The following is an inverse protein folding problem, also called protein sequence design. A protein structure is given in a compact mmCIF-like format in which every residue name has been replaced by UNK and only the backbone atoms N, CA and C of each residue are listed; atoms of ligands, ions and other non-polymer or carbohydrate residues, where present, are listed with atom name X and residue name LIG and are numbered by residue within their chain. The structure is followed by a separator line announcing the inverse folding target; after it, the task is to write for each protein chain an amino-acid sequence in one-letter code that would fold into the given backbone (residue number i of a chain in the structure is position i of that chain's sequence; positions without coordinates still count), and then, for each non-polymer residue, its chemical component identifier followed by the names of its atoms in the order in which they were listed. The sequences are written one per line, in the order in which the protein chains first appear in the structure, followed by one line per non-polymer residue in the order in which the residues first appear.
data_IF_255883984588
#
_entry.id   IF_255883984588
#
_cell.length_a   1.000
_cell.length_b   1.000
_cell.length_c   1.000
_cell.angle_alpha   90.00
_cell.angle_beta   90.00
_cell.angle_gamma   90.00
#
_symmetry.space_group_name_H-M   'P 1'
#
loop_
_entity.id
_entity.type
_entity.pdbx_description
1 polymer ?
#
# COMPACT_ATOMS: atom_id res chain seq x y z
N UNK A 1 -23.47 -30.00 2.35
CA UNK A 1 -23.44 -28.50 2.36
C UNK A 1 -23.59 -28.53 1.24
N UNK A 2 -24.45 -26.99 0.69
CA UNK A 2 -24.71 -26.88 -1.06
C UNK A 2 -23.50 -25.96 -1.09
N UNK A 3 -22.52 -26.77 -2.35
CA UNK A 3 -21.15 -26.03 -2.67
C UNK A 3 -21.50 -24.11 -2.69
N UNK A 4 -20.16 -23.38 -2.04
CA UNK A 4 -20.66 -22.22 -2.46
C UNK A 4 -20.74 -21.48 -3.71
N UNK A 5 -19.76 -22.48 -4.67
CA UNK A 5 -19.54 -21.80 -6.23
C UNK A 5 -19.97 -23.10 -7.22
N UNK A 6 -20.67 -22.63 -8.23
CA UNK A 6 -20.43 -23.27 -9.36
C UNK A 6 -19.32 -23.56 -10.32
N UNK A 7 -18.65 -22.04 -9.86
CA UNK A 7 -17.28 -22.11 -11.22
C UNK A 7 -16.48 -20.86 -10.34
N UNK A 8 -15.55 -20.36 -10.93
CA UNK A 8 -14.70 -19.65 -10.89
C UNK A 8 -13.96 -19.06 -12.13
N UNK A 9 -13.26 -17.50 -11.99
CA UNK A 9 -12.29 -16.60 -12.95
C UNK A 9 -11.80 -16.25 -12.04
N UNK A 10 -10.53 -15.81 -12.39
CA UNK A 10 -9.19 -15.65 -12.11
C UNK A 10 -8.91 -14.00 -12.96
N UNK A 11 -9.53 -12.95 -12.74
CA UNK A 11 -9.23 -11.37 -13.35
C UNK A 11 -7.83 -11.05 -12.96
N UNK A 12 -6.70 -11.42 -14.30
CA UNK A 12 -5.65 -11.23 -14.09
C UNK A 12 -5.24 -10.72 -15.47
N UNK A 13 -3.81 -10.33 -15.58
CA UNK A 13 -3.26 -9.55 -16.85
C UNK A 13 -2.03 -10.31 -17.45
N UNK A 14 -1.88 -9.84 -18.88
CA UNK A 14 -0.58 -10.58 -19.09
C UNK A 14 0.60 -10.23 -18.25
N UNK A 15 1.32 -11.28 -17.81
CA UNK A 15 2.64 -11.17 -16.73
C UNK A 15 2.16 -11.17 -14.96
N UNK A 16 0.99 -11.28 -15.04
CA UNK A 16 0.71 -11.14 -13.17
C UNK A 16 1.05 -12.37 -12.06
N UNK A 17 1.56 -13.40 -13.17
CA UNK A 17 1.55 -14.78 -12.58
C UNK A 17 0.73 -15.82 -12.57
N UNK A 18 -0.52 -15.53 -13.84
CA UNK A 18 -1.81 -16.18 -13.80
C UNK A 18 -1.64 -17.66 -13.92
N UNK A 19 -0.18 -17.53 -14.69
CA UNK A 19 -0.47 -19.18 -15.14
C UNK A 19 0.19 -20.39 -14.12
N UNK A 20 0.90 -19.25 -12.81
CA UNK A 20 1.73 -20.31 -12.26
C UNK A 20 -0.04 -20.57 -11.01
N UNK A 21 -0.68 -19.41 -10.79
CA UNK A 21 -1.88 -19.71 -9.93
C UNK A 21 -2.74 -21.01 -10.87
N UNK A 22 -3.02 -21.25 -11.88
CA UNK A 22 -3.86 -21.88 -12.62
C UNK A 22 -3.08 -23.10 -12.74
N UNK A 23 -2.14 -23.35 -12.39
CA UNK A 23 -1.38 -24.60 -11.84
C UNK A 23 -1.06 -25.03 -10.58
N UNK A 24 -1.32 -24.33 -9.86
CA UNK A 24 -1.23 -24.92 -8.31
C UNK A 24 -2.81 -25.14 -7.95
N UNK A 25 -3.63 -24.36 -8.89
CA UNK A 25 -4.92 -24.64 -8.89
C UNK A 25 -5.38 -26.14 -9.38
N UNK A 26 -5.15 -26.24 -10.68
CA UNK A 26 -5.05 -28.07 -11.10
C UNK A 26 -4.32 -28.85 -10.59
N UNK A 27 -3.48 -28.70 -9.40
CA UNK A 27 -3.09 -29.54 -9.09
C UNK A 27 -3.98 -29.85 -7.36
N UNK A 28 -4.87 -29.38 -6.91
CA UNK A 28 -5.80 -29.82 -5.94
C UNK A 28 -6.75 -30.64 -7.38
N UNK A 29 -6.98 -31.55 -6.15
CA UNK A 29 -8.32 -32.63 -6.57
C UNK A 29 -9.57 -32.05 -6.88
N UNK A 30 -9.69 -32.32 -7.74
CA UNK A 30 -11.70 -31.91 -8.20
C UNK A 30 -11.93 -30.21 -8.58
N UNK A 31 -10.39 -30.10 -9.26
CA UNK A 31 -10.45 -28.61 -9.61
C UNK A 31 -9.73 -28.60 -11.23
N UNK A 32 -9.97 -27.82 -11.84
CA UNK A 32 -9.95 -27.22 -12.94
C UNK A 32 -9.94 -25.86 -13.78
N UNK A 33 -9.00 -24.95 -13.87
CA UNK A 33 -8.62 -24.48 -14.79
C UNK A 33 -8.38 -24.74 -15.94
N UNK A 34 -9.14 -23.59 -16.83
CA UNK A 34 -8.75 -23.94 -18.56
C UNK A 34 -8.53 -22.91 -19.26
N UNK A 35 -7.26 -22.85 -18.51
CA UNK A 35 -6.97 -21.11 -19.16
C UNK A 35 -7.68 -20.03 -18.98
N UNK A 36 -7.04 -19.42 -21.01
CA UNK A 36 -7.65 -17.99 -21.20
C UNK A 36 -8.77 -18.61 -22.14
N UNK A 37 -10.31 -19.29 -21.55
CA UNK A 37 -11.32 -19.95 -21.90
C UNK A 37 -12.10 -18.67 -23.27
N UNK A 38 -11.94 -17.59 -22.72
CA UNK A 38 -12.34 -16.02 -23.19
C UNK A 38 -11.21 -15.46 -24.54
N UNK A 39 -10.63 -15.81 -24.35
CA UNK A 39 -9.17 -15.06 -25.45
C UNK A 39 -10.38 -15.27 -26.59
N UNK A 40 -9.95 -13.82 -27.74
CA UNK A 40 -9.87 -13.65 -28.84
C UNK A 40 -9.57 -14.61 -29.96
N UNK A 41 -8.29 -15.39 -29.68
CA UNK A 41 -7.59 -15.26 -30.63
C UNK A 41 -7.55 -17.29 -31.02
N UNK A 42 -7.57 -18.08 -29.34
CA UNK A 42 -7.75 -19.33 -29.32
C UNK A 42 -8.79 -19.61 -27.94
N UNK A 43 -9.41 -20.79 -28.18
CA UNK A 43 -10.00 -21.63 -26.99
C UNK A 43 -9.58 -21.89 -25.87
N UNK A 44 -9.14 -21.01 -24.71
CA UNK A 44 -8.42 -21.63 -23.60
C UNK A 44 -6.78 -21.94 -23.44
N UNK A 45 -6.14 -22.53 -24.40
CA UNK A 45 -4.77 -22.49 -24.42
C UNK A 45 -4.63 -22.95 -26.27
N UNK A 46 -3.10 -21.91 -26.46
CA UNK A 46 -3.05 -21.74 -28.08
C UNK A 46 -2.28 -23.49 -28.44
N UNK A 47 -2.87 -23.27 -29.71
CA UNK A 47 -2.93 -24.71 -30.07
C UNK A 47 -4.14 -25.82 -29.93
N UNK A 48 -4.97 -25.38 -29.43
CA UNK A 48 -5.73 -26.26 -28.82
C UNK A 48 -7.37 -26.51 -29.72
N UNK A 49 -8.17 -27.32 -30.30
CA UNK A 49 -8.89 -27.57 -31.18
C UNK A 49 -10.11 -26.92 -30.81
N UNK A 50 -10.86 -27.44 -29.61
CA UNK A 50 -11.60 -26.87 -28.61
C UNK A 50 -11.43 -27.10 -27.42
N UNK A 51 -12.49 -26.58 -26.38
CA UNK A 51 -12.47 -26.92 -24.75
C UNK A 51 -13.66 -27.15 -24.61
N UNK A 52 -13.46 -28.45 -24.01
CA UNK A 52 -15.01 -28.97 -23.79
C UNK A 52 -16.00 -28.94 -24.44
N UNK A 53 -15.76 -29.40 -25.89
CA UNK A 53 -16.19 -29.71 -27.17
C UNK A 53 -17.08 -28.94 -27.57
N UNK A 54 -16.11 -27.45 -27.63
CA UNK A 54 -16.86 -25.84 -28.35
C UNK A 54 -15.75 -25.75 -29.02
N UNK A 55 -15.37 -25.72 -30.44
CA UNK A 55 -14.81 -24.69 -31.11
C UNK A 55 -14.33 -23.26 -30.88
N UNK A 56 -13.32 -22.83 -31.13
CA UNK A 56 -13.15 -21.23 -31.00
C UNK A 56 -14.46 -20.58 -31.95
N UNK A 57 -15.31 -21.07 -33.10
CA UNK A 57 -16.22 -20.27 -33.43
C UNK A 57 -17.67 -20.70 -32.69
N UNK A 58 -17.55 -21.69 -32.14
CA UNK A 58 -18.90 -22.04 -31.99
C UNK A 58 -18.69 -21.28 -30.22
N UNK A 59 -17.73 -21.15 -29.81
CA UNK A 59 -17.63 -20.21 -28.22
C UNK A 59 -17.80 -18.95 -28.62
N UNK A 60 -17.45 -18.30 -29.60
CA UNK A 60 -17.66 -17.06 -30.27
C UNK A 60 -18.90 -16.73 -30.50
N UNK A 61 -19.54 -17.77 -30.68
CA UNK A 61 -21.02 -17.49 -31.52
C UNK A 61 -22.13 -17.40 -30.34
N UNK A 62 -21.41 -18.11 -29.51
CA UNK A 62 -22.31 -18.73 -28.34
C UNK A 62 -21.43 -18.99 -26.77
N UNK A 63 -21.37 -17.46 -26.16
CA UNK A 63 -19.70 -17.91 -25.33
C UNK A 63 -20.22 -18.15 -23.65
N UNK A 64 -21.47 -18.11 -23.62
CA UNK A 64 -22.50 -18.60 -22.55
C UNK A 64 -22.52 -19.86 -22.34
N UNK A 65 -22.60 -20.95 -23.61
CA UNK A 65 -22.70 -22.57 -23.50
C UNK A 65 -21.18 -22.65 -22.90
N UNK A 66 -20.08 -22.21 -23.26
CA UNK A 66 -19.06 -23.00 -22.26
C UNK A 66 -18.78 -22.52 -21.16
N UNK A 67 -19.31 -21.52 -20.36
CA UNK A 67 -19.81 -21.61 -19.36
C UNK A 67 -20.75 -22.33 -18.43
N UNK A 68 -21.74 -22.64 -19.70
CA UNK A 68 -22.64 -23.77 -18.90
C UNK A 68 -21.86 -25.40 -18.84
N UNK A 69 -20.58 -25.86 -19.80
CA UNK A 69 -20.25 -27.13 -20.06
C UNK A 69 -19.24 -26.60 -18.67
N UNK A 70 -18.88 -25.40 -18.42
CA UNK A 70 -17.75 -25.63 -17.16
C UNK A 70 -18.48 -25.84 -15.82
N UNK A 71 -19.98 -24.75 -15.38
CA UNK A 71 -20.42 -25.55 -14.45
C UNK A 71 -21.11 -26.93 -14.64
N UNK A 72 -21.29 -27.85 -15.55
CA UNK A 72 -21.08 -29.16 -15.74
C UNK A 72 -20.59 -29.71 -15.41
N UNK A 73 -19.45 -29.84 -15.99
CA UNK A 73 -18.50 -30.46 -15.97
C UNK A 73 -17.56 -30.92 -14.23
N UNK A 74 -16.94 -31.81 -14.30
CA UNK A 74 -16.89 -32.59 -13.11
C UNK A 74 -15.92 -31.77 -11.96
N UNK A 75 -16.22 -31.56 -10.47
CA UNK A 75 -15.40 -30.61 -9.85
C UNK A 75 -15.60 -29.24 -9.96
N UNK A 76 -15.14 -28.02 -8.93
CA UNK A 76 -14.86 -26.87 -9.16
C UNK A 76 -14.18 -26.34 -10.58
N UNK A 77 -14.98 -25.78 -11.62
CA UNK A 77 -14.05 -25.52 -12.74
C UNK A 77 -14.07 -23.75 -13.18
N UNK A 78 -12.70 -23.79 -14.12
CA UNK A 78 -13.09 -22.29 -13.82
C UNK A 78 -12.04 -21.66 -15.00
N UNK A 79 -11.70 -20.56 -15.06
CA UNK A 79 -10.45 -20.27 -16.30
C UNK A 79 -9.76 -18.60 -15.81
N UNK A 80 -8.72 -18.08 -16.41
CA UNK A 80 -8.29 -16.60 -16.63
C UNK A 80 -9.39 -16.05 -17.29
N UNK A 81 -9.42 -14.78 -17.00
CA UNK A 81 -9.75 -13.38 -17.36
C UNK A 81 -8.84 -12.46 -17.49
N UNK A 82 -8.48 -11.65 -19.12
CA UNK A 82 -8.10 -10.53 -18.79
C UNK A 82 -8.99 -9.10 -19.76
N UNK A 83 -8.45 -8.19 -19.34
CA UNK A 83 -9.11 -7.01 -19.98
C UNK A 83 -9.64 -7.16 -21.18
N UNK A 84 -8.60 -7.98 -21.99
CA UNK A 84 -8.94 -7.83 -23.34
C UNK A 84 -9.68 -9.02 -23.84
N UNK A 85 -10.25 -9.46 -23.29
CA UNK A 85 -11.24 -11.01 -23.50
C UNK A 85 -12.73 -10.64 -23.73
N UNK A 86 -13.61 -11.61 -24.49
CA UNK A 86 -14.75 -11.32 -24.57
C UNK A 86 -15.56 -10.76 -23.65
N UNK A 87 -15.97 -9.63 -23.50
CA UNK A 87 -16.34 -8.48 -22.88
C UNK A 87 -17.99 -8.73 -22.68
N UNK A 88 -18.34 -9.61 -23.62
CA UNK A 88 -19.74 -9.94 -23.04
C UNK A 88 -19.79 -11.22 -21.75
N UNK A 89 -18.72 -11.91 -21.36
CA UNK A 89 -18.75 -12.68 -20.51
C UNK A 89 -18.50 -11.84 -18.86
N UNK A 90 -17.85 -10.74 -19.09
CA UNK A 90 -17.15 -10.06 -18.19
C UNK A 90 -18.66 -9.54 -17.48
N UNK A 91 -19.60 -8.99 -17.62
CA UNK A 91 -21.11 -8.32 -17.12
C UNK A 91 -21.91 -10.11 -16.58
N UNK A 92 -21.94 -10.60 -16.98
CA UNK A 92 -22.16 -12.13 -16.63
C UNK A 92 -21.57 -12.94 -15.78
N UNK A 93 -20.19 -12.64 -15.36
CA UNK A 93 -19.73 -13.39 -14.33
C UNK A 93 -19.64 -12.42 -13.10
N UNK A 94 -19.60 -10.99 -13.48
CA UNK A 94 -20.02 -10.14 -12.12
C UNK A 94 -21.19 -10.41 -11.48
N UNK A 95 -22.64 -10.36 -12.29
CA UNK A 95 -24.22 -10.37 -11.91
C UNK A 95 -23.92 -11.56 -11.37
N UNK A 96 -23.72 -13.11 -11.63
CA UNK A 96 -23.80 -14.18 -10.78
C UNK A 96 -22.94 -14.59 -9.34
N UNK A 97 -24.04 -14.32 -8.37
CA UNK A 97 -22.84 -14.98 -7.10
C UNK A 97 -22.52 -15.91 -7.34
N UNK A 98 -22.67 -17.34 -7.97
CA UNK A 98 -22.28 -18.60 -7.70
C UNK A 98 -20.83 -18.52 -8.41
N UNK A 99 -20.59 -17.58 -8.74
CA UNK A 99 -19.15 -17.42 -9.20
C UNK A 99 -18.43 -16.92 -8.60
N UNK A 100 -17.17 -18.12 -8.43
CA UNK A 100 -16.22 -17.27 -7.51
C UNK A 100 -15.22 -16.02 -8.36
N UNK A 101 -14.81 -14.78 -7.60
CA UNK A 101 -13.90 -13.91 -8.59
C UNK A 101 -12.67 -13.59 -7.73
N UNK A 102 -11.50 -14.46 -8.44
CA UNK A 102 -10.10 -14.20 -7.93
C UNK A 102 -9.40 -12.88 -8.65
N UNK A 103 -9.30 -11.66 -8.20
CA UNK A 103 -8.41 -10.73 -8.55
C UNK A 103 -6.85 -10.74 -8.14
N UNK A 104 -5.96 -11.35 -9.51
CA UNK A 104 -4.58 -11.19 -9.26
C UNK A 104 -3.69 -9.92 -9.78
N UNK A 105 -3.44 -9.26 -9.17
CA UNK A 105 -2.82 -7.99 -9.71
C UNK A 105 -1.19 -7.83 -9.34
N UNK A 106 -0.54 -7.46 -10.07
CA UNK A 106 0.97 -7.09 -9.80
C UNK A 106 1.81 -5.92 -9.93
N UNK A 107 2.89 -5.74 -9.64
CA UNK A 107 3.46 -4.16 -10.17
C UNK A 107 3.27 -4.04 -11.54
N UNK A 108 3.06 -2.86 -11.80
CA UNK A 108 2.42 -2.69 -13.54
C UNK A 108 3.63 -2.75 -13.82
N UNK A 109 5.37 -2.30 -13.53
CA UNK A 109 6.04 -1.77 -14.05
C UNK A 109 6.86 -3.24 -14.45
N UNK A 110 6.71 -4.19 -13.59
CA UNK A 110 7.69 -5.99 -13.39
C UNK A 110 6.64 -6.29 -14.46
N UNK A 111 5.39 -6.18 -14.69
CA UNK A 111 4.67 -6.82 -15.93
C UNK A 111 5.05 -6.38 -16.87
N UNK A 112 4.90 -5.01 -17.23
CA UNK A 112 5.42 -4.53 -18.65
C UNK A 112 6.31 -4.85 -18.87
N UNK A 113 7.06 -4.54 -18.10
CA UNK A 113 9.21 -5.01 -18.62
C UNK A 113 9.15 -6.44 -18.85
N UNK A 114 8.40 -7.22 -17.82
CA UNK A 114 8.79 -8.81 -18.17
C UNK A 114 8.06 -9.04 -19.87
N UNK A 115 6.74 -8.45 -19.79
CA UNK A 115 6.33 -8.73 -21.39
C UNK A 115 6.92 -8.23 -22.54
N UNK A 116 7.54 -6.97 -22.47
CA UNK A 116 8.67 -6.39 -23.41
C UNK A 116 9.65 -7.23 -23.56
N UNK A 117 10.22 -8.02 -22.61
CA UNK A 117 11.01 -9.41 -22.53
C UNK A 117 10.61 -10.42 -23.43
N UNK A 118 8.89 -10.54 -22.90
CA UNK A 118 8.75 -11.92 -23.56
C UNK A 118 8.87 -11.67 -24.95
N UNK A 119 7.87 -10.44 -25.47
CA UNK A 119 8.40 -10.11 -26.61
C UNK A 119 9.07 -10.01 -27.10
N UNK A 120 10.18 -10.04 -26.78
CA UNK A 120 11.16 -9.90 -27.74
C UNK A 120 12.03 -11.22 -27.86
N UNK A 121 12.29 -12.20 -26.81
CA UNK A 121 12.83 -12.88 -26.93
C UNK A 121 11.52 -14.50 -27.18
N UNK A 122 10.74 -14.34 -27.80
CA UNK A 122 9.54 -15.60 -27.37
C UNK A 122 9.19 -16.04 -26.76
N UNK A 123 10.04 -16.18 -25.49
CA UNK A 123 9.77 -16.91 -24.14
C UNK A 123 8.45 -16.55 -23.71
N UNK A 124 7.90 -17.22 -23.24
CA UNK A 124 5.98 -16.77 -22.24
C UNK A 124 5.96 -17.75 -21.20
N UNK A 125 6.82 -19.03 -21.19
CA UNK A 125 7.17 -19.51 -20.22
C UNK A 125 8.44 -20.14 -19.62
N UNK A 126 8.73 -19.98 -18.66
CA UNK A 126 10.04 -21.30 -18.10
C UNK A 126 9.82 -21.84 -17.24
N UNK A 127 10.04 -23.34 -17.90
CA UNK A 127 10.03 -24.17 -16.96
C UNK A 127 11.40 -24.91 -16.72
N UNK A 128 12.04 -24.28 -17.52
CA UNK A 128 14.00 -25.16 -17.14
C UNK A 128 14.80 -23.48 -16.79
N UNK A 129 15.29 -23.14 -15.97
CA UNK A 129 16.52 -22.35 -15.85
C UNK A 129 17.45 -21.97 -16.89
N UNK A 130 17.81 -23.38 -17.20
CA UNK A 130 19.10 -23.46 -18.18
C UNK A 130 18.48 -22.80 -19.97
N UNK A 131 16.95 -22.68 -19.98
CA UNK A 131 16.77 -22.30 -21.49
C UNK A 131 15.95 -20.84 -21.37
N UNK A 132 16.71 -19.55 -19.94
CA UNK A 132 16.63 -18.49 -19.66
C UNK A 132 16.95 -18.02 -21.11
N UNK A 133 16.47 -17.40 -21.75
CA UNK A 133 16.77 -15.90 -22.55
C UNK A 133 16.40 -14.56 -21.69
N UNK A 134 17.49 -13.99 -21.31
CA UNK A 134 17.84 -12.49 -20.89
C UNK A 134 17.80 -11.84 -22.16
N UNK A 135 17.25 -10.68 -22.85
CA UNK A 135 17.41 -9.52 -23.19
C UNK A 135 17.43 -8.34 -22.69
N UNK A 136 17.64 -7.29 -22.63
CA UNK A 136 17.54 -6.33 -22.70
C UNK A 136 16.59 -5.65 -23.09
N UNK A 137 15.74 -4.33 -22.61
CA UNK A 137 14.40 -4.19 -23.96
C UNK A 137 14.63 -2.92 -23.31
N UNK A 138 13.43 -1.80 -24.12
CA UNK A 138 14.03 -0.47 -23.95
C UNK A 138 12.81 -0.49 -23.52
N UNK A 139 12.52 0.44 -22.12
CA UNK A 139 11.85 1.33 -21.85
C UNK A 139 11.13 2.93 -22.13
N UNK A 140 9.72 2.13 -23.02
CA UNK A 140 9.09 3.72 -23.44
C UNK A 140 7.87 4.14 -22.45
N UNK A 141 8.03 5.19 -22.29
CA UNK A 141 7.22 6.19 -21.07
C UNK A 141 5.70 5.92 -21.47
N UNK A 142 5.32 6.39 -22.89
CA UNK A 142 4.14 6.40 -23.42
C UNK A 142 3.30 5.05 -23.12
N UNK A 143 3.84 4.16 -24.04
CA UNK A 143 4.05 2.91 -23.75
C UNK A 143 3.64 2.33 -22.64
N UNK A 144 4.09 2.41 -21.71
CA UNK A 144 4.20 2.55 -20.21
C UNK A 144 2.81 2.68 -19.32
N UNK A 145 2.59 4.51 -19.81
CA UNK A 145 1.41 4.98 -19.75
C UNK A 145 0.40 4.39 -19.86
N UNK A 146 0.27 3.84 -21.27
CA UNK A 146 -1.08 3.55 -21.77
C UNK A 146 -1.45 2.26 -21.14
N UNK A 147 -0.41 1.22 -20.98
CA UNK A 147 -0.46 0.10 -20.18
C UNK A 147 -0.88 0.25 -18.85
N UNK A 148 -0.61 1.19 -18.05
CA UNK A 148 -1.05 1.34 -16.50
C UNK A 148 -2.33 1.94 -16.51
N UNK A 149 -2.71 2.89 -17.80
CA UNK A 149 -4.32 3.59 -18.11
C UNK A 149 -4.83 2.30 -18.24
N UNK A 150 -4.75 1.43 -18.59
CA UNK A 150 -5.61 0.05 -19.42
C UNK A 150 -5.77 -0.67 -17.93
N UNK A 151 -4.80 -0.85 -17.48
CA UNK A 151 -4.64 -1.85 -15.83
C UNK A 151 -5.87 -0.82 -15.32
N UNK A 152 -5.56 0.33 -14.62
CA UNK A 152 -6.23 0.94 -14.17
C UNK A 152 -7.90 0.88 -14.18
N UNK A 153 -8.13 1.27 -15.64
CA UNK A 153 -9.42 1.10 -16.14
C UNK A 153 -9.89 0.01 -15.61
N UNK A 154 -9.74 -1.11 -16.13
CA UNK A 154 -10.30 -2.69 -15.75
C UNK A 154 -10.10 -2.77 -14.48
N UNK A 155 -9.19 -2.46 -13.40
CA UNK A 155 -9.46 -2.58 -11.56
C UNK A 155 -10.54 -1.64 -11.11
N UNK A 156 -10.98 -0.59 -12.03
CA UNK A 156 -11.80 0.40 -11.57
C UNK A 156 -13.46 -0.52 -11.66
N UNK A 157 -13.18 -0.82 -13.01
CA UNK A 157 -14.82 -1.35 -13.74
C UNK A 157 -14.85 -2.51 -12.82
N UNK A 158 -13.96 -3.82 -12.72
CA UNK A 158 -14.01 -4.73 -11.16
C UNK A 158 -14.94 -4.20 -9.90
N UNK A 159 -13.99 -3.32 -9.57
CA UNK A 159 -14.13 -3.14 -8.18
C UNK A 159 -16.08 -1.92 -8.16
N UNK A 160 -15.95 -1.00 -8.98
CA UNK A 160 -17.44 -0.63 -9.07
C UNK A 160 -18.41 -1.75 -9.62
N UNK A 161 -17.96 -2.66 -11.09
CA UNK A 161 -19.07 -4.45 -10.36
C UNK A 161 -19.38 -5.13 -9.57
N UNK A 162 -18.46 -4.63 -9.05
CA UNK A 162 -18.37 -6.07 -7.66
C UNK A 162 -19.27 -5.02 -6.26
N UNK A 163 -18.92 -3.90 -6.34
CA UNK A 163 -19.63 -2.89 -5.36
C UNK A 163 -21.44 -2.95 -5.66
N UNK A 164 -21.13 -2.47 -6.82
CA UNK A 164 -22.69 -2.25 -7.34
C UNK A 164 -23.99 -3.51 -6.99
N UNK A 165 -23.20 -4.84 -7.07
CA UNK A 165 -23.73 -6.04 -7.11
C UNK A 165 -23.75 -6.39 -5.84
N UNK A 166 -22.90 -5.79 -4.49
CA UNK A 166 -22.75 -6.03 -3.23
C UNK A 166 -21.92 -7.59 -3.29
N UNK A 167 -20.86 -7.83 -4.14
CA UNK A 167 -20.66 -9.30 -3.75
C UNK A 167 -18.63 -8.87 -3.45
N UNK A 168 -17.96 -9.72 -3.73
CA UNK A 168 -16.79 -9.54 -2.83
C UNK A 168 -15.76 -10.66 -4.04
N UNK A 169 -14.49 -10.49 -4.24
CA UNK A 169 -13.47 -10.93 -4.39
C UNK A 169 -12.22 -11.74 -3.87
N UNK A 170 -12.35 -13.02 -3.88
CA UNK A 170 -10.54 -13.02 -2.93
C UNK A 170 -9.40 -12.36 -3.84
N UNK A 171 -8.75 -11.63 -3.09
CA UNK A 171 -7.49 -10.82 -4.05
C UNK A 171 -6.31 -11.26 -3.35
N UNK A 172 -5.32 -11.37 -4.53
CA UNK A 172 -3.69 -12.19 -4.73
C UNK A 172 -3.07 -11.12 -5.11
N UNK A 173 -2.30 -10.84 -4.79
CA UNK A 173 -0.77 -10.04 -5.78
C UNK A 173 0.25 -11.41 -5.82
N UNK A 174 0.97 -10.93 -6.81
CA UNK A 174 1.75 -11.91 -7.20
C UNK A 174 2.68 -12.63 -6.40
N UNK A 175 3.01 -12.06 -5.37
CA UNK A 175 4.16 -12.15 -4.01
C UNK A 175 3.18 -13.42 -3.08
N UNK A 176 1.76 -12.99 -3.31
CA UNK A 176 1.43 -14.20 -2.40
C UNK A 176 1.15 -15.35 -3.09
N UNK A 177 1.28 -15.26 -4.23
CA UNK A 177 1.58 -17.33 -5.00
C UNK A 177 2.84 -17.82 -4.47
N UNK A 178 3.50 -17.24 -3.69
CA UNK A 178 4.69 -17.78 -3.38
C UNK A 178 4.83 -18.27 -1.94
N UNK A 179 3.12 -18.14 -1.62
CA UNK A 179 2.82 -18.59 0.45
C UNK A 179 2.00 -19.50 0.36
N UNK A 180 2.07 -20.52 0.56
CA UNK A 180 1.15 -22.01 0.61
C UNK A 180 0.57 -21.44 1.37
N UNK A 181 0.36 -21.05 2.32
CA UNK A 181 -0.86 -20.92 3.00
C UNK A 181 -1.79 -19.75 2.72
N UNK A 182 -1.48 -18.82 1.52
CA UNK A 182 -2.76 -18.27 0.76
C UNK A 182 -3.40 -19.05 -0.21
N UNK A 183 -2.54 -19.67 -0.99
CA UNK A 183 -2.75 -20.86 -1.68
C UNK A 183 -3.72 -21.49 -1.13
N UNK A 184 -3.77 -22.39 0.40
CA UNK A 184 -4.66 -23.57 0.61
C UNK A 184 -5.64 -22.18 1.55
N UNK A 185 -5.72 -21.23 1.84
CA UNK A 185 -6.91 -20.21 2.16
C UNK A 185 -7.51 -20.02 0.99
N UNK A 186 -7.24 -19.49 -0.78
CA UNK A 186 -7.87 -19.42 -2.09
C UNK A 186 -8.65 -20.82 -1.72
N UNK A 187 -7.91 -22.02 -1.66
CA UNK A 187 -8.74 -23.50 -1.76
C UNK A 187 -9.46 -23.38 -0.78
N UNK A 188 -9.98 -23.11 0.61
CA UNK A 188 -10.99 -23.29 1.14
C UNK A 188 -11.96 -22.21 1.04
N UNK A 189 -11.39 -20.91 0.15
CA UNK A 189 -12.45 -20.19 -0.11
C UNK A 189 -13.28 -20.63 -1.06
N UNK A 190 -12.76 -21.24 -1.93
CA UNK A 190 -12.97 -21.97 -2.96
C UNK A 190 -14.35 -22.69 -2.60
N UNK A 191 -14.49 -23.53 -1.70
CA UNK A 191 -15.05 -24.32 -0.95
C UNK A 191 -14.08 -26.02 -1.04
N UNK A 192 -13.20 -26.36 -1.61
CA UNK A 192 -12.36 -27.29 -2.32
C UNK A 192 -11.67 -27.95 -0.65
N UNK A 193 -12.35 -29.39 -0.68
CA UNK A 193 -11.77 -30.03 0.25
C UNK A 193 -9.80 -29.96 0.46
N UNK A 194 -9.33 -30.17 -0.93
CA UNK A 194 -7.97 -30.51 -0.85
C UNK A 194 -7.34 -29.57 -0.45
N UNK A 195 -5.97 -29.78 -0.30
CA UNK A 195 -4.89 -28.94 0.25
C UNK A 195 -3.72 -29.16 -0.38
N UNK A 196 -2.76 -28.09 -0.84
CA UNK A 196 -1.48 -28.40 -1.79
C UNK A 196 -0.73 -28.87 -0.25
N UNK A 197 0.44 -29.75 -0.53
CA UNK A 197 1.17 -29.94 0.45
C UNK A 197 2.79 -29.13 0.14
N UNK A 198 2.85 -28.59 -1.21
CA UNK A 198 3.99 -28.00 -1.38
C UNK A 198 3.33 -27.14 -2.50
N UNK A 199 3.94 -25.82 -2.85
CA UNK A 199 3.61 -25.45 -4.21
C UNK A 199 4.28 -25.90 -5.56
N UNK A 200 3.62 -25.40 -6.55
CA UNK A 200 4.16 -26.11 -8.20
C UNK A 200 5.79 -25.11 -8.13
N UNK A 201 6.73 -26.35 -8.47
CA UNK A 201 8.34 -26.20 -8.44
C UNK A 201 8.59 -26.14 -9.90
N UNK A 202 7.92 -26.19 -10.97
CA UNK A 202 8.52 -26.30 -12.22
C UNK A 202 8.16 -25.05 -12.80
N UNK A 203 7.31 -24.65 -12.74
CA UNK A 203 7.12 -23.13 -12.94
C UNK A 203 8.23 -22.38 -12.15
N UNK A 204 9.14 -21.97 -13.32
CA UNK A 204 10.40 -20.49 -12.21
C UNK A 204 9.88 -18.85 -12.69
N UNK A 205 10.47 -18.47 -11.84
CA UNK A 205 10.40 -16.92 -11.94
C UNK A 205 10.75 -16.93 -13.47
N UNK A 206 10.75 -15.67 -13.79
CA UNK A 206 11.21 -15.91 -15.47
C UNK A 206 12.60 -14.65 -15.72
N UNK A 207 12.42 -13.57 -14.89
CA UNK A 207 13.19 -12.54 -14.59
C UNK A 207 13.25 -12.11 -13.30
N UNK A 208 14.59 -12.90 -13.09
CA UNK A 208 14.30 -12.59 -10.99
C UNK A 208 15.47 -11.06 -10.90
N UNK A 209 16.24 -10.70 -11.91
CA UNK A 209 17.10 -9.51 -11.80
C UNK A 209 16.35 -8.11 -11.66
N UNK A 210 17.10 -6.82 -10.87
CA UNK A 210 16.47 -6.17 -10.21
C UNK A 210 16.05 -5.54 -12.11
N UNK A 211 14.53 -4.47 -12.43
CA UNK A 211 14.11 -3.83 -13.28
C UNK A 211 15.20 -3.08 -14.00
N UNK A 212 16.24 -2.58 -13.47
CA UNK A 212 17.11 -1.23 -13.93
C UNK A 212 18.33 -2.35 -14.68
N UNK A 213 18.69 -3.56 -14.24
CA UNK A 213 19.43 -4.53 -15.01
C UNK A 213 18.67 -5.16 -16.41
N UNK A 214 17.31 -4.96 -16.52
CA UNK A 214 16.88 -5.15 -17.75
C UNK A 214 16.03 -4.80 -18.63
N UNK A 215 17.15 -2.86 -18.23
CA UNK A 215 16.73 -1.71 -19.62
C UNK A 215 17.82 -1.93 -20.52
N UNK A 216 17.69 -1.08 -21.48
CA UNK A 216 18.71 -0.81 -22.29
C UNK A 216 18.89 0.22 -22.07
N UNK A 217 17.96 1.48 -21.25
CA UNK A 217 17.89 2.84 -21.26
C UNK A 217 17.16 3.03 -20.05
N UNK A 218 17.99 2.71 -18.48
CA UNK A 218 17.20 2.78 -17.28
C UNK A 218 17.14 3.90 -16.57
N UNK A 219 17.87 5.00 -17.24
CA UNK A 219 17.66 6.55 -16.91
C UNK A 219 16.11 7.18 -17.34
N UNK A 220 15.37 6.45 -18.51
CA UNK A 220 13.70 7.04 -18.72
C UNK A 220 13.53 6.33 -18.09
N UNK A 221 13.22 5.37 -16.67
CA UNK A 221 12.24 5.26 -15.76
C UNK A 221 12.02 6.75 -15.18
N UNK A 222 13.22 7.28 -14.63
CA UNK A 222 13.05 8.46 -13.78
C UNK A 222 12.65 9.35 -14.81
N UNK A 223 12.38 9.54 -15.87
CA UNK A 223 12.13 10.70 -16.63
C UNK A 223 10.88 10.63 -16.38
N UNK A 224 10.30 9.50 -16.52
CA UNK A 224 8.91 8.77 -16.67
C UNK A 224 8.34 9.05 -15.34
N UNK A 225 8.76 8.50 -14.37
CA UNK A 225 8.20 8.87 -12.88
C UNK A 225 7.84 10.10 -12.69
N UNK A 226 8.77 11.27 -13.03
CA UNK A 226 8.32 12.48 -12.71
C UNK A 226 7.02 12.54 -13.50
N UNK A 227 6.36 12.52 -14.87
CA UNK A 227 5.85 12.71 -15.91
C UNK A 227 4.35 11.75 -15.29
N UNK A 228 4.46 10.30 -14.63
CA UNK A 228 3.12 9.80 -14.67
C UNK A 228 2.94 10.07 -13.09
N UNK A 229 1.32 10.20 -13.38
CA UNK A 229 0.45 11.18 -12.29
C UNK A 229 0.80 9.72 -11.10
N UNK A 230 1.36 10.06 -10.24
CA UNK A 230 2.32 9.59 -8.62
C UNK A 230 0.57 9.50 -8.02
N UNK A 231 -0.32 10.34 -8.39
CA UNK A 231 -1.85 10.37 -7.72
C UNK A 231 -2.53 9.46 -7.48
N UNK A 232 -1.96 8.19 -8.81
CA UNK A 232 -3.02 6.72 -8.89
C UNK A 232 -2.10 5.93 -8.28
N UNK A 233 -1.22 5.77 -7.40
CA UNK A 233 -0.44 5.32 -6.75
C UNK A 233 -1.74 5.12 -5.32
N UNK A 234 -3.01 5.61 -5.51
CA UNK A 234 -3.86 5.48 -4.45
C UNK A 234 -4.69 4.04 -4.94
N UNK A 235 -4.91 3.44 -5.49
CA UNK A 235 -5.55 2.29 -6.31
C UNK A 235 -4.70 1.21 -6.01
N UNK A 236 -3.60 1.15 -5.18
CA UNK A 236 -2.54 -0.35 -4.77
C UNK A 236 -3.39 -0.44 -3.44
N UNK A 237 -3.74 -1.33 -2.45
CA UNK A 237 -4.43 -2.12 -1.96
C UNK A 237 -3.39 -1.08 -0.73
N UNK A 238 -4.13 0.14 -0.02
CA UNK A 238 -2.86 0.79 1.19
C UNK A 238 -3.29 -0.28 2.65
N UNK A 239 -2.75 -0.91 2.68
CA UNK A 239 -3.01 -2.47 3.91
C UNK A 239 -3.10 -1.69 5.71
N UNK A 240 -2.58 -0.36 4.96
CA UNK A 240 -2.54 0.67 6.47
C UNK A 240 -4.22 0.85 6.69
N UNK A 241 -4.55 1.00 7.95
CA UNK A 241 -5.80 1.19 8.08
C UNK A 241 -6.08 2.46 8.24
N UNK A 242 -7.37 2.73 7.52
CA UNK A 242 -7.88 3.87 7.04
C UNK A 242 -8.04 4.94 8.74
N UNK A 243 -8.08 6.26 8.69
CA UNK A 243 -7.66 7.16 9.46
C UNK A 243 -9.04 8.05 9.64
N UNK A 244 -9.46 8.18 10.82
CA UNK A 244 -10.83 9.11 10.92
C UNK A 244 -10.42 11.14 11.26
N UNK A 245 -10.73 11.55 11.24
CA UNK A 245 -10.36 13.13 11.50
C UNK A 245 -9.57 13.49 12.52
N UNK A 246 -9.44 12.49 13.64
CA UNK A 246 -8.84 13.09 15.00
C UNK A 246 -8.99 14.19 15.43
N UNK A 247 -10.42 14.48 15.61
CA UNK A 247 -10.75 15.78 15.81
C UNK A 247 -10.38 16.53 17.18
N UNK A 248 -10.58 15.12 18.37
CA UNK A 248 -9.51 15.52 19.74
C UNK A 248 -8.88 16.13 19.57
N UNK A 249 -7.81 15.60 18.84
CA UNK A 249 -6.09 16.44 19.14
C UNK A 249 -5.85 17.30 19.02
N UNK A 250 -7.10 18.37 17.93
CA UNK A 250 -6.77 19.21 17.45
C UNK A 250 -6.94 20.61 18.41
N UNK A 251 -6.50 21.56 18.12
CA UNK A 251 -6.03 22.72 19.59
C UNK A 251 -5.91 24.02 18.45
N UNK A 252 -7.17 24.81 18.88
CA UNK A 252 -7.83 26.54 18.58
C UNK A 252 -6.54 27.25 19.40
N UNK A 253 -6.05 28.27 18.49
CA UNK A 253 -5.58 29.27 19.90
C UNK A 253 -6.47 29.75 20.51
N UNK A 254 -6.02 30.53 21.84
CA UNK A 254 -6.86 31.29 22.63
C UNK A 254 -7.96 32.51 21.98
N UNK A 255 -7.31 33.17 21.53
CA UNK A 255 -7.83 34.33 20.90
C UNK A 255 -7.60 34.56 19.54
N UNK A 256 -6.22 34.04 18.48
CA UNK A 256 -5.93 34.02 17.42
C UNK A 256 -6.49 33.04 16.62
N UNK A 257 -7.57 33.54 15.42
CA UNK A 257 -8.08 32.42 14.64
C UNK A 257 -7.41 31.14 14.40
N UNK A 258 -6.78 30.45 14.51
CA UNK A 258 -6.06 29.64 14.45
C UNK A 258 -6.03 28.12 15.18
N UNK A 259 -5.86 27.43 13.75
CA UNK A 259 -6.23 26.03 14.28
C UNK A 259 -5.36 25.10 13.93
N UNK A 260 -4.53 24.34 14.97
CA UNK A 260 -3.31 23.25 14.79
C UNK A 260 -4.45 21.68 14.79
N UNK A 261 -3.91 21.23 13.70
CA UNK A 261 -4.13 19.99 13.05
C UNK A 261 -2.96 18.57 13.53
N UNK A 262 -2.66 18.00 14.74
CA UNK A 262 -1.56 17.47 14.65
C UNK A 262 -1.64 16.30 14.13
N UNK A 263 -0.28 16.09 13.70
CA UNK A 263 0.13 14.89 13.38
C UNK A 263 0.74 13.82 14.72
N UNK A 264 -0.40 12.87 15.49
CA UNK A 264 0.21 11.63 16.21
C UNK A 264 1.77 11.47 16.15
N UNK A 265 2.75 11.48 17.25
CA UNK A 265 3.95 11.14 16.69
C UNK A 265 4.89 12.63 16.80
N UNK A 266 4.35 13.13 15.86
CA UNK A 266 5.06 14.44 14.98
C UNK A 266 5.78 15.07 16.75
N UNK A 267 6.83 15.71 16.24
CA UNK A 267 6.97 17.22 17.62
C UNK A 267 6.64 18.34 17.38
N UNK A 268 5.00 18.39 18.21
CA UNK A 268 4.14 18.77 18.29
C UNK A 268 4.20 20.66 19.22
N UNK A 269 5.16 19.95 20.21
CA UNK A 269 5.22 20.49 21.81
C UNK A 269 5.68 21.88 21.38
N UNK A 270 6.91 21.70 20.36
CA UNK A 270 6.72 23.52 20.38
C UNK A 270 5.74 24.75 19.74
N UNK A 271 5.03 24.38 18.74
CA UNK A 271 4.13 24.12 18.02
C UNK A 271 2.85 25.10 18.95
N UNK A 272 2.95 24.27 19.80
CA UNK A 272 1.79 24.73 20.79
C UNK A 272 2.45 25.64 21.69
N UNK A 273 3.67 25.58 22.31
CA UNK A 273 4.31 26.73 23.04
C UNK A 273 4.25 28.08 21.98
N UNK A 274 4.47 28.22 21.09
CA UNK A 274 4.12 29.68 19.98
C UNK A 274 2.94 30.10 20.07
N UNK A 275 2.25 29.00 19.86
CA UNK A 275 0.61 29.32 19.70
C UNK A 275 0.33 30.13 20.77
N UNK A 276 0.65 29.70 22.17
CA UNK A 276 0.15 30.16 23.28
C UNK A 276 1.34 31.23 23.86
N UNK A 277 2.52 31.60 23.39
CA UNK A 277 3.14 32.89 23.16
C UNK A 277 2.78 34.15 22.36
N UNK A 278 1.88 33.44 20.90
CA UNK A 278 1.24 34.51 20.16
C UNK A 278 0.23 35.03 20.70
N UNK A 279 -0.77 34.28 21.55
CA UNK A 279 -1.68 35.09 22.13
C UNK A 279 -1.63 35.72 23.81
N UNK A 280 -0.02 35.42 24.49
CA UNK A 280 0.19 36.02 25.19
C UNK A 280 -0.37 35.10 27.03
N UNK A 281 -0.68 33.97 26.82
CA UNK A 281 -1.48 32.68 27.40
C UNK A 281 -0.28 31.29 27.87
N UNK A 282 -0.65 31.05 28.35
CA UNK A 282 -0.26 29.54 29.30
C UNK A 282 -0.55 28.30 28.12
N UNK A 283 -0.25 27.10 27.88
CA UNK A 283 -0.30 25.91 27.15
C UNK A 283 -1.75 25.90 27.38
N UNK A 284 -1.68 25.54 28.77
CA UNK A 284 -3.67 24.93 29.41
C UNK A 284 -4.55 26.21 28.85
N UNK A 285 -4.23 27.29 28.06
CA UNK A 285 -5.21 28.26 27.95
C UNK A 285 -5.68 28.16 26.46
N UNK A 286 -5.10 26.73 26.06
CA UNK A 286 -5.25 26.91 24.54
C UNK A 286 -6.69 25.93 24.27
N UNK A 287 -7.62 26.23 23.29
CA UNK A 287 -8.83 26.05 23.06
C UNK A 287 -8.84 24.37 22.62
N UNK A 288 -8.44 23.13 23.45
CA UNK A 288 -9.06 21.97 22.98
C UNK A 288 -9.72 21.20 22.89
N UNK A 289 -10.31 20.94 21.71
CA UNK A 289 -11.25 20.63 20.72
C UNK A 289 -11.85 19.11 21.30
N UNK A 290 -13.22 19.15 22.23
CA UNK A 290 -13.62 17.95 22.30
C UNK A 290 -14.27 16.74 21.75
N UNK A 291 -14.56 17.50 20.30
CA UNK A 291 -15.07 16.81 19.33
C UNK A 291 -15.83 17.76 17.80
N UNK A 292 -16.51 17.06 17.12
CA UNK A 292 -16.97 17.57 15.85
C UNK A 292 -17.75 18.64 16.13
N UNK A 293 -18.66 18.57 17.04
CA UNK A 293 -19.84 19.60 17.58
C UNK A 293 -19.07 21.13 18.19
N UNK A 294 -18.01 20.84 18.90
CA UNK A 294 -17.10 21.82 19.26
C UNK A 294 -16.71 22.64 18.27
N UNK A 295 -15.78 21.78 17.57
CA UNK A 295 -15.17 22.45 16.46
C UNK A 295 -16.04 23.40 15.31
N UNK A 296 -16.68 22.83 14.94
CA UNK A 296 -17.80 23.14 14.61
C UNK A 296 -18.27 24.89 15.22
N UNK A 297 -18.23 24.35 16.77
CA UNK A 297 -18.77 25.82 17.13
C UNK A 297 -17.84 26.78 16.83
N UNK A 298 -16.47 26.31 17.04
CA UNK A 298 -15.10 27.62 17.71
C UNK A 298 -14.71 27.83 16.13
N UNK A 299 -15.35 27.53 15.11
CA UNK A 299 -14.96 27.85 13.60
C UNK A 299 -15.68 29.28 13.31
N UNK A 300 -17.32 28.60 13.85
CA UNK A 300 -18.32 29.55 13.73
C UNK A 300 -18.28 31.00 14.26
N UNK A 301 -17.23 30.48 15.66
CA UNK A 301 -17.12 32.19 16.56
C UNK A 301 -16.06 32.57 15.83
N UNK A 302 -15.07 31.83 14.91
CA UNK A 302 -13.98 32.80 14.49
C UNK A 302 -14.13 32.75 12.78
N UNK A 303 -14.46 33.46 12.31
CA UNK A 303 -14.92 33.46 10.70
C UNK A 303 -13.58 34.07 10.19
N UNK A 304 -13.07 32.75 9.15
CA UNK A 304 -11.68 33.65 8.73
C UNK A 304 -10.42 33.03 9.47
N UNK A 305 -10.66 32.21 10.27
CA UNK A 305 -9.85 31.04 10.68
C UNK A 305 -9.24 30.45 9.78
N UNK A 306 -7.42 30.20 10.44
CA UNK A 306 -7.04 29.35 9.16
C UNK A 306 -6.69 28.15 9.68
N UNK A 307 -6.48 26.74 9.22
CA UNK A 307 -6.03 25.61 10.00
C UNK A 307 -4.43 25.29 9.35
N UNK A 308 -3.60 24.89 9.89
CA UNK A 308 -2.46 24.16 9.64
C UNK A 308 -2.23 22.61 10.54
N UNK A 309 -0.73 21.94 9.50
CA UNK A 309 -0.32 20.86 9.91
C UNK A 309 1.23 21.26 10.27
N UNK A 310 2.05 19.82 11.17
CA UNK A 310 3.53 20.16 10.17
C UNK A 310 3.78 18.86 9.89
N UNK A 311 4.52 18.68 8.93
CA UNK A 311 4.95 17.38 8.99
C UNK A 311 6.87 17.35 9.04
N UNK A 312 6.96 16.12 9.62
CA UNK A 312 8.19 15.83 10.54
C UNK A 312 9.08 14.69 9.40
N UNK A 313 10.43 14.49 9.33
CA UNK A 313 11.36 14.08 8.44
C UNK A 313 10.57 12.46 8.85
N UNK A 314 10.30 11.37 8.35
CA UNK A 314 9.91 10.04 8.48
C UNK A 314 11.05 9.75 9.43
N UNK A 315 12.11 9.48 9.17
CA UNK A 315 13.06 9.30 10.08
C UNK A 315 13.01 9.38 11.61
N UNK A 316 12.82 10.97 11.68
CA UNK A 316 12.74 11.86 12.71
C UNK A 316 12.18 11.58 13.62
N UNK A 317 10.56 11.61 13.55
CA UNK A 317 9.33 11.26 13.46
C UNK A 317 9.10 9.90 14.50
N UNK A 318 9.53 8.62 13.25
CA UNK A 318 9.88 7.37 13.86
C UNK A 318 10.86 7.12 15.01
N UNK A 319 12.08 7.60 15.20
CA UNK A 319 12.61 7.90 16.42
C UNK A 319 12.64 8.70 17.09
N UNK A 320 11.38 9.91 17.58
CA UNK A 320 11.37 10.28 18.55
C UNK A 320 10.15 9.54 19.16
N UNK A 321 8.97 8.68 18.38
CA UNK A 321 8.35 7.80 18.83
C UNK A 321 9.02 6.43 19.55
N UNK A 322 9.86 5.81 19.19
CA UNK A 322 11.00 4.74 19.46
C UNK A 322 11.74 5.17 21.01
N UNK A 323 12.32 6.13 21.23
CA UNK A 323 12.50 6.85 22.11
C UNK A 323 11.46 7.02 23.00
N UNK A 324 10.74 8.14 22.54
CA UNK A 324 9.57 8.42 23.91
C UNK A 324 8.41 7.59 24.19
N UNK A 325 8.31 7.06 23.17
CA UNK A 325 6.63 5.76 22.92
C UNK A 325 7.75 4.41 23.91
N UNK A 326 8.37 4.04 22.50
CA UNK A 326 8.32 2.26 22.91
C UNK A 326 9.59 2.02 23.93
N UNK A 327 10.59 3.20 23.99
CA UNK A 327 11.78 2.42 25.35
C UNK A 327 10.83 3.12 26.53
N UNK A 328 10.52 4.33 26.77
CA UNK A 328 10.22 4.78 28.40
C UNK A 328 8.92 4.62 28.55
N UNK A 329 7.67 4.84 27.49
CA UNK A 329 6.63 4.55 27.91
C UNK A 329 5.73 3.35 28.82
N UNK A 330 5.54 3.48 30.24
CA UNK A 330 5.23 2.59 30.97
C UNK A 330 3.77 2.25 30.45
N UNK A 331 3.18 2.83 29.50
CA UNK A 331 2.06 1.97 28.84
C UNK A 331 1.78 0.75 28.48
N UNK A 332 1.23 -0.05 28.84
CA UNK A 332 0.61 -1.44 28.85
C UNK A 332 1.21 -1.96 27.35
N UNK A 333 0.37 -0.71 26.18
CA UNK A 333 0.81 -1.36 24.70
C UNK A 333 2.34 -1.13 24.21
N UNK A 334 2.76 -0.28 24.73
CA UNK A 334 4.41 -0.47 24.16
C UNK A 334 4.90 -1.32 25.44
N UNK A 335 4.78 -2.45 26.85
CA UNK A 335 5.40 -3.17 26.98
C UNK A 335 5.36 -4.28 26.23
N UNK A 336 4.39 -4.80 25.19
CA UNK A 336 4.10 -5.96 24.54
C UNK A 336 4.95 -5.31 22.86
N UNK A 337 5.25 -4.45 22.43
CA UNK A 337 5.85 -3.75 21.63
C UNK A 337 7.58 -4.17 22.07
N UNK A 338 7.99 -3.73 22.99
CA UNK A 338 8.87 -3.95 23.88
C UNK A 338 10.01 -5.70 24.00
N UNK A 339 8.71 -6.18 24.51
CA UNK A 339 8.36 -7.87 24.28
C UNK A 339 8.79 -8.59 22.65
N UNK A 340 8.31 -7.93 21.76
CA UNK A 340 8.15 -8.72 20.61
C UNK A 340 9.30 -7.91 19.51
N UNK A 341 9.95 -6.97 20.41
CA UNK A 341 11.48 -6.54 19.89
C UNK A 341 12.51 -7.31 20.14
N UNK A 342 12.08 -7.39 21.77
CA UNK A 342 13.32 -8.15 22.33
C UNK A 342 13.15 -10.38 22.25
N UNK A 343 12.31 -10.43 21.22
CA UNK A 343 11.64 -11.82 21.31
C UNK A 343 12.09 -11.80 19.68
N UNK A 344 11.50 -11.27 19.17
CA UNK A 344 11.04 -11.88 17.73
C UNK A 344 12.67 -11.13 16.75
N UNK A 345 12.89 -10.30 16.64
CA UNK A 345 14.58 -9.58 16.40
C UNK A 345 15.42 -9.68 17.28
N UNK A 346 15.59 -10.11 18.21
CA UNK A 346 16.45 -10.68 19.25
C UNK A 346 17.62 -9.49 19.91
N UNK A 347 17.07 -8.45 19.62
CA UNK A 347 17.76 -6.95 19.89
C UNK A 347 17.31 -6.72 21.46
N UNK A 348 18.30 -6.10 22.27
CA UNK A 348 18.59 -5.72 23.17
C UNK A 348 18.46 -4.16 23.25
N UNK A 349 16.48 -3.94 23.50
CA UNK A 349 16.51 -2.33 24.17
C UNK A 349 17.43 -1.85 24.97
N UNK A 350 17.81 -0.54 24.77
CA UNK A 350 18.70 0.10 25.29
C UNK A 350 17.80 0.99 26.95
N UNK A 351 18.65 0.80 27.70
CA UNK A 351 17.90 1.95 28.72
C UNK A 351 18.40 2.93 28.62
N UNK A 352 17.44 4.29 29.12
CA UNK A 352 18.28 5.90 29.19
C UNK A 352 19.52 5.73 29.84
N UNK A 353 19.98 6.31 29.28
CA UNK A 353 21.71 6.94 29.54
C UNK A 353 22.65 5.31 30.01
N UNK A 354 21.98 4.43 29.43
CA UNK A 354 22.85 3.23 29.98
C UNK A 354 23.76 2.72 28.61
N UNK A 355 23.26 2.74 27.76
CA UNK A 355 23.62 2.53 26.28
C UNK A 355 24.45 2.92 25.06
N UNK A 356 25.72 2.83 24.61
CA UNK A 356 25.27 3.49 23.63
C UNK A 356 25.18 3.56 22.44
N UNK A 357 25.37 4.46 20.85
CA UNK A 357 24.46 4.72 20.00
C UNK A 357 24.17 3.69 19.42
N UNK A 358 25.25 2.40 18.96
CA UNK A 358 25.19 1.39 18.38
C UNK A 358 23.76 0.27 18.50
N UNK A 359 23.47 0.18 20.36
CA UNK A 359 22.62 -0.77 20.70
C UNK A 359 20.98 0.68 20.14
N UNK A 360 20.86 1.67 20.50
CA UNK A 360 20.23 2.97 19.99
C UNK A 360 19.71 2.50 18.54
N UNK A 361 20.44 2.21 17.65
CA UNK A 361 20.73 2.01 16.57
C UNK A 361 19.94 0.65 16.17
N UNK A 362 20.74 -0.33 16.88
CA UNK A 362 20.24 -2.03 16.51
C UNK A 362 18.47 -1.74 16.47
N UNK A 363 18.52 -1.29 17.92
CA UNK A 363 16.58 -1.22 18.58
C UNK A 363 15.94 -0.64 17.38
N UNK A 364 16.23 1.13 17.27
CA UNK A 364 15.49 1.79 15.88
C UNK A 364 15.58 0.75 14.54
N UNK A 365 16.84 -0.06 14.18
CA UNK A 365 16.26 -0.69 12.73
C UNK A 365 15.34 -1.39 12.84
N UNK A 366 15.60 -2.59 14.26
CA UNK A 366 13.96 -3.42 14.69
C UNK A 366 12.90 -2.90 14.34
N UNK A 367 12.87 -1.83 15.38
CA UNK A 367 11.15 -0.93 14.98
C UNK A 367 10.92 -1.01 14.12
N UNK A 368 11.84 -0.43 12.79
CA UNK A 368 11.39 0.45 12.07
C UNK A 368 11.19 -1.09 10.62
N UNK A 369 11.43 -2.24 10.94
CA UNK A 369 11.12 -3.45 10.37
C UNK A 369 9.96 -4.01 10.86
N UNK A 370 9.56 -3.51 12.05
CA UNK A 370 8.35 -4.03 12.97
C UNK A 370 7.50 -2.68 12.57
N UNK A 371 7.37 -1.98 12.04
CA UNK A 371 6.60 -0.77 11.50
C UNK A 371 5.80 -1.05 10.05
N UNK A 372 7.13 -1.19 9.54
CA UNK A 372 7.41 -1.93 7.97
C UNK A 372 6.30 -2.89 7.75
N UNK A 373 6.29 -4.10 8.71
CA UNK A 373 5.39 -5.32 8.75
C UNK A 373 4.15 -4.82 9.17
N UNK A 374 3.74 -3.75 9.95
CA UNK A 374 2.71 -3.65 10.46
C UNK A 374 1.79 -2.84 9.68
N UNK A 375 2.17 -1.69 8.86
CA UNK A 375 1.70 -1.19 7.86
C UNK A 375 1.25 -1.97 6.54
N UNK A 376 2.40 -3.09 6.38
CA UNK A 376 1.61 -3.64 4.88
C UNK A 376 0.46 -5.32 5.73
N UNK A 377 0.31 -4.77 6.90
CA UNK A 377 -0.75 -5.87 7.70
C UNK A 377 -0.03 -7.22 7.65
N UNK A 378 1.21 -7.53 7.43
CA UNK A 378 2.38 -8.84 7.82
C UNK A 378 2.33 -8.41 9.52
N UNK A 379 1.76 -7.67 10.53
CA UNK A 379 1.84 -8.32 11.64
C UNK A 379 0.89 -8.40 12.38
N UNK A 380 0.80 -8.54 13.92
CA UNK A 380 -0.26 -9.20 14.47
C UNK A 380 -0.03 -7.58 15.22
N UNK A 381 0.76 -6.53 14.97
CA UNK A 381 0.61 -5.09 15.85
C UNK A 381 0.08 -4.75 15.31
N UNK A 382 -1.05 -3.88 15.96
CA UNK A 382 -2.35 -2.98 15.00
C UNK A 382 -1.10 -1.35 15.26
N UNK A 383 -1.64 -0.98 14.29
CA UNK A 383 -1.15 0.51 13.57
C UNK A 383 -1.63 1.32 14.33
N UNK A 384 -0.24 1.81 15.34
CA UNK A 384 -0.61 2.86 16.54
C UNK A 384 -0.56 3.86 15.06
N UNK A 385 -1.66 5.57 15.82
CA UNK A 385 -1.55 6.46 15.01
C UNK A 385 0.23 7.34 14.97
N UNK A 386 0.59 6.86 15.88
CA UNK A 386 2.30 7.52 16.32
C UNK A 386 2.99 6.85 15.39
N UNK A 387 2.79 6.37 14.68
CA UNK A 387 4.30 5.79 13.56
C UNK A 387 3.21 5.34 12.72
N UNK A 388 1.89 5.83 12.47
CA UNK A 388 1.54 5.53 10.65
C UNK A 388 1.56 6.29 10.08
N UNK A 389 2.08 5.99 8.59
CA UNK A 389 2.25 7.05 7.88
C UNK A 389 1.45 8.71 7.84
N UNK A 390 2.31 9.66 7.67
CA UNK A 390 1.83 10.97 8.08
C UNK A 390 0.90 11.36 6.79
N UNK A 391 0.64 10.41 5.25
CA UNK A 391 -0.30 10.55 4.05
C UNK A 391 -1.48 10.10 4.75
N UNK A 392 -1.05 8.95 5.85
CA UNK A 392 -2.71 7.89 5.71
C UNK A 392 -3.34 8.79 6.87
N UNK A 393 -2.83 9.99 7.87
CA UNK A 393 -3.09 10.54 8.82
C UNK A 393 -3.80 11.90 8.01
N UNK A 394 -2.89 12.41 7.30
CA UNK A 394 -3.84 13.66 6.35
C UNK A 394 -4.64 13.58 5.48
N UNK A 395 -5.11 12.09 4.83
CA UNK A 395 -5.78 11.64 4.46
C UNK A 395 -7.35 11.89 5.18
N UNK A 396 -7.31 11.63 6.71
CA UNK A 396 -8.08 11.45 7.69
C UNK A 396 -8.83 12.71 7.67
N UNK A 397 -7.68 13.23 7.77
CA UNK A 397 -8.51 15.27 7.86
C UNK A 397 -9.34 15.29 7.30
N UNK A 398 -9.03 15.25 6.02
CA UNK A 398 -10.44 15.15 4.85
C UNK A 398 -11.75 15.15 4.73
N UNK A 399 -12.25 14.42 5.86
CA UNK A 399 -13.56 13.50 6.23
C UNK A 399 -13.89 14.76 7.06
N UNK A 400 -13.32 15.87 7.83
CA UNK A 400 -14.14 16.48 8.09
C UNK A 400 -13.63 18.34 7.78
N UNK A 401 -12.09 18.24 7.40
CA UNK A 401 -12.02 19.70 6.74
C UNK A 401 -10.62 19.47 6.26
N UNK A 402 -9.75 19.45 5.53
CA UNK A 402 -8.48 19.67 5.42
C UNK A 402 -7.54 20.64 5.94
N UNK A 403 -6.63 20.67 6.20
CA UNK A 403 -5.49 21.80 6.89
C UNK A 403 -5.56 23.15 5.45
N UNK A 404 -5.69 24.35 6.01
CA UNK A 404 -5.47 25.31 5.21
C UNK A 404 -3.62 25.15 4.90
N UNK A 405 -3.37 25.12 5.59
CA UNK A 405 -1.41 24.86 5.39
C UNK A 405 -0.98 23.55 5.72
N UNK A 406 0.67 22.97 5.15
CA UNK A 406 0.83 21.59 5.42
C UNK A 406 2.27 22.73 5.58
N UNK A 407 2.75 22.60 6.47
CA UNK A 407 4.53 23.26 6.28
C UNK A 407 5.43 21.88 6.89
N UNK A 408 6.59 22.40 7.04
CA UNK A 408 7.91 20.89 7.02
C UNK A 408 8.29 21.58 8.18
N UNK A 409 8.50 20.52 9.49
CA UNK A 409 9.00 20.76 10.59
C UNK A 409 10.15 21.79 10.75
N UNK A 410 11.31 21.79 9.52
CA UNK A 410 12.16 22.26 9.91
C UNK A 410 12.47 23.65 9.22
N UNK A 411 10.95 24.60 8.39
CA UNK A 411 10.67 25.22 7.78
C UNK A 411 9.46 26.17 9.03
N UNK A 412 9.60 25.71 10.04
CA UNK A 412 8.17 26.39 10.97
C UNK A 412 8.89 27.36 11.91
N UNK A 413 10.07 27.39 11.80
CA UNK A 413 10.65 28.99 12.12
C UNK A 413 10.16 30.56 11.09
N UNK A 414 10.31 30.11 10.02
CA UNK A 414 9.83 31.05 8.71
C UNK A 414 8.39 30.90 8.95
N UNK A 415 7.94 29.58 8.45
CA UNK A 415 6.53 29.70 8.37
C UNK A 415 5.45 30.32 9.29
N UNK A 416 5.33 29.95 10.39
CA UNK A 416 4.73 30.20 11.73
C UNK A 416 4.76 31.61 11.53
N UNK A 417 5.66 32.43 11.87
CA UNK A 417 5.69 34.30 11.95
C UNK A 417 4.63 34.27 10.76
N UNK A 418 4.72 33.91 9.50
CA UNK A 418 4.29 34.13 8.10
C UNK A 418 2.45 34.43 8.39
N UNK A 419 2.19 32.99 8.87
CA UNK A 419 1.17 32.68 8.89
C UNK A 419 0.06 33.66 10.19
N UNK A 420 0.81 34.14 10.97
CA UNK A 420 0.41 35.38 12.06
C UNK A 420 0.28 36.44 11.34
N UNK A 421 1.10 36.78 10.70
CA UNK A 421 0.95 38.49 9.55
C UNK A 421 0.29 37.94 9.02
N UNK A 422 -0.10 36.85 8.13
CA UNK A 422 -1.46 36.96 7.09
C UNK A 422 -3.05 36.77 7.96
N UNK A 423 -3.16 37.20 9.21
CA UNK A 423 -4.42 37.02 10.78
C UNK A 423 -4.39 37.74 11.09
N UNK A 424 -3.17 38.97 10.71
CA UNK A 424 -3.62 40.72 10.72
C UNK A 424 -2.32 40.71 12.55
N UNK A 425 -2.07 39.41 13.23
CA UNK A 425 -1.06 39.74 14.23
C UNK A 425 0.47 39.26 13.96
N UNK A 426 0.85 40.57 14.87
CA UNK A 426 2.41 40.79 15.19
C UNK A 426 2.88 39.80 15.60
N UNK A 427 4.06 38.75 15.13
CA UNK A 427 4.32 37.82 15.30
C UNK A 427 6.15 37.92 15.90
N UNK A 428 6.33 38.46 16.83
CA UNK A 428 7.24 38.51 17.94
C UNK A 428 7.55 37.66 18.68
N UNK A 429 6.62 36.80 18.48
CA UNK A 429 6.80 35.22 19.53
C UNK A 429 8.21 34.29 18.36
N UNK A 430 9.42 34.14 18.71
CA UNK A 430 10.17 33.43 18.23
C UNK A 430 9.62 31.93 18.23
N UNK A 431 9.46 31.42 17.50
CA UNK A 431 9.73 29.35 17.57
C UNK A 431 10.88 29.19 17.82
N UNK A 432 10.95 28.89 19.14
CA UNK A 432 12.02 28.10 19.47
C UNK A 432 11.70 26.60 19.09
N UNK A 433 12.65 25.75 18.28
CA UNK A 433 12.58 24.21 18.60
C UNK A 433 13.37 23.65 19.97
N UNK A 434 12.70 23.27 20.49
CA UNK A 434 12.92 22.46 21.91
C UNK A 434 13.98 21.59 21.63
N UNK A 435 14.41 21.53 22.72
CA UNK A 435 15.76 20.41 22.47
C UNK A 435 15.32 19.32 22.63
N UNK A 436 15.85 18.20 21.58
CA UNK A 436 15.50 16.58 21.73
C UNK A 436 16.40 15.79 22.95
N UNK A 437 15.41 14.75 23.47
CA UNK A 437 15.70 14.53 24.17
C UNK A 437 17.05 13.49 24.13
N UNK A 438 17.99 13.21 24.71
CA UNK A 438 19.42 11.99 24.08
C UNK A 438 18.26 10.26 24.48
N UNK A 439 18.87 9.85 23.51
CA UNK A 439 20.27 10.20 22.64
C UNK A 439 19.52 10.65 21.40
N UNK A 440 20.73 11.39 20.65
CA UNK A 440 20.64 12.00 19.67
C UNK A 440 20.53 11.00 18.08
N UNK A 441 19.76 11.88 17.45
CA UNK A 441 19.21 11.13 15.86
C UNK A 441 20.96 10.74 15.10
N UNK A 442 21.53 12.06 15.28
CA UNK A 442 22.94 12.19 14.67
C UNK A 442 23.71 11.39 14.88
N UNK A 443 23.59 10.64 16.68
CA UNK A 443 24.58 9.54 16.85
C UNK A 443 24.07 8.17 16.11
N UNK A 444 22.94 8.18 15.86
CA UNK A 444 22.62 6.81 15.51
C UNK A 444 22.42 6.43 14.34
N UNK A 445 22.11 7.54 13.50
CA UNK A 445 21.95 8.01 11.91
C UNK A 445 22.85 7.07 10.67
N UNK A 446 22.41 6.24 10.15
CA UNK A 446 23.44 5.94 9.50
C UNK A 446 22.49 5.49 7.56
N UNK A 447 23.26 4.96 6.76
CA UNK A 447 22.66 4.75 5.32
C UNK A 447 21.73 3.63 5.77
N UNK A 448 21.90 2.30 6.89
CA UNK A 448 21.11 1.57 7.43
C UNK A 448 19.56 1.83 7.91
N UNK A 449 19.82 2.53 9.10
CA UNK A 449 18.44 3.61 9.70
C UNK A 449 18.04 3.91 8.02
N UNK A 450 18.21 5.30 7.24
CA UNK A 450 17.78 5.85 6.53
C UNK A 450 17.47 4.55 5.28
N UNK A 451 17.75 3.64 5.02
CA UNK A 451 17.23 2.67 4.01
C UNK A 451 15.78 1.79 4.91
N UNK A 452 16.20 0.95 6.13
CA UNK A 452 15.39 0.92 6.75
C UNK A 452 13.47 1.57 6.90
N UNK A 453 14.06 3.29 7.25
CA UNK A 453 12.64 4.42 7.42
C UNK A 453 12.01 4.41 5.77
N UNK A 454 13.22 4.21 4.89
CA UNK A 454 12.55 4.62 3.67
C UNK A 454 11.88 3.32 3.13
N UNK A 455 12.07 1.99 3.66
CA UNK A 455 11.11 0.75 3.93
C UNK A 455 9.81 0.34 4.15
N UNK A 456 9.64 1.55 5.29
CA UNK A 456 8.90 1.60 6.19
C UNK A 456 7.80 2.64 5.78
N UNK A 457 8.46 3.51 5.22
CA UNK A 457 7.40 4.83 4.46
C UNK A 457 7.77 5.35 3.95
N UNK A 458 7.87 4.48 2.54
CA UNK A 458 7.86 4.55 1.15
C UNK A 458 7.00 5.56 0.67
N UNK A 459 5.71 5.74 1.21
CA UNK A 459 4.63 6.70 1.05
C UNK A 459 5.28 8.33 1.18
N UNK A 460 5.20 8.32 2.40
CA UNK A 460 5.28 9.30 2.96
C UNK A 460 6.99 10.04 2.08
N UNK A 461 7.88 9.26 1.71
CA UNK A 461 9.10 10.05 1.03
C UNK A 461 8.51 10.37 0.01
N UNK A 462 7.97 9.40 -0.36
CA UNK A 462 7.33 9.80 -2.40
C UNK A 462 6.34 11.23 -1.98
N UNK A 463 5.22 10.60 -1.35
CA UNK A 463 3.98 11.98 -1.41
C UNK A 463 4.81 13.04 -1.03
N UNK A 464 5.79 13.05 -0.18
CA UNK A 464 6.17 14.83 0.19
C UNK A 464 7.14 14.45 -0.14
N UNK A 465 8.16 14.32 -1.00
CA UNK A 465 9.54 14.70 -1.63
C UNK A 465 10.84 14.42 -0.46
N UNK A 466 10.47 13.74 0.58
CA UNK A 466 11.92 13.35 1.53
C UNK A 466 12.70 13.27 1.10
N UNK A 467 13.94 13.70 1.06
CA UNK A 467 15.35 13.19 1.02
C UNK A 467 16.18 12.53 1.66
N UNK A 468 16.89 12.27 1.80
CA UNK A 468 17.86 11.20 3.18
C UNK A 468 17.99 12.38 4.15
N UNK A 469 17.50 12.40 5.48
CA UNK A 469 17.63 12.87 6.90
C UNK A 469 19.07 13.25 6.60
N UNK A 470 18.84 14.90 6.91
CA UNK A 470 20.29 15.89 7.80
C UNK A 470 19.54 16.38 8.70
N UNK A 471 20.76 16.89 9.21
CA UNK A 471 20.82 17.66 10.32
C UNK A 471 20.13 19.10 10.30
#
# INVERSE_FOLDING_TARGET
MTAAFDYFVIFAEMRTGSNFLESNLNALAEVSCHGEAFNPVFVGYPKYEDLLGLTLEARDAAPFELLDRMKAAEGLNGFRYFHDHDPRVLEHVLDDPRCAKIVLTRNPLESYVSLKIARETGQWKLTNVKRHKSALVDFNADEFSAHLEGLQRFQIELMQGLQQRGQTAFYLAYEDLQNLEAMNGLAQWLGVSDRLSALDNKLKPQNPDPIQSKLSNPQALETAFDALDVFNLSRTPCFEPRRGPAVRDYIGAAETPLLFMPIAGGHNTPILRWMAALDGVQLNDLNEITGQKDLRGWMRARPGYRSFTALSHPVERAFDVFCSDVLHSKEPRYKKIRTLLRGHYAVELPERGTAGASAYRSGFVAFLDLVKRALNGQSVVRVDPRWASQSQILMGFKELCPPDFVFRQSELALDLPYLAQKLGVDASADFITAERAEPHLAEVYDQTVEDAARAAYRRDYLLFGFQDWAE
#
